data_IF_064676923760
#
_entry.id   IF_064676923760
#
_cell.length_a   1.000
_cell.length_b   1.000
_cell.length_c   1.000
_cell.angle_alpha   90.00
_cell.angle_beta   90.00
_cell.angle_gamma   90.00
#
_symmetry.space_group_name_H-M   'P 1'
#
loop_
_entity.id
_entity.type
_entity.pdbx_description
1 polymer ?
#
# COMPACT_ATOMS: atom_id res chain seq x y z
N UNK A 1 4.90 9.71 40.51
CA UNK A 1 4.92 10.06 38.80
C UNK A 1 4.45 9.41 37.89
N UNK A 2 3.17 10.39 37.85
CA UNK A 2 2.27 10.01 36.29
C UNK A 2 2.87 10.86 35.26
N UNK A 3 2.94 10.14 34.20
CA UNK A 3 3.36 10.26 32.92
C UNK A 3 2.16 10.65 32.37
N UNK A 4 1.83 11.78 31.66
CA UNK A 4 0.83 11.97 30.83
C UNK A 4 1.26 12.11 29.74
N UNK A 5 0.74 11.06 28.63
CA UNK A 5 0.84 10.36 27.33
C UNK A 5 -0.51 11.52 26.51
N UNK A 6 -0.13 12.67 25.99
CA UNK A 6 -0.54 13.07 24.88
C UNK A 6 -0.39 12.94 23.62
N UNK A 7 -1.97 12.06 23.81
CA UNK A 7 -2.06 11.59 22.24
C UNK A 7 -2.36 12.85 21.01
N UNK A 8 -1.01 13.21 20.39
CA UNK A 8 -1.32 13.40 19.02
C UNK A 8 -2.24 13.09 18.23
N UNK A 9 -3.13 13.44 18.21
CA UNK A 9 -4.36 12.94 17.30
C UNK A 9 -3.77 13.84 15.71
N UNK A 10 -2.70 12.78 14.48
CA UNK A 10 -2.87 13.44 13.36
C UNK A 10 -4.30 13.74 12.48
N UNK A 11 -4.57 14.90 11.95
CA UNK A 11 -6.44 14.31 11.49
C UNK A 11 -5.70 14.17 10.39
N UNK A 12 -5.79 13.22 9.56
CA UNK A 12 -5.59 12.89 8.21
C UNK A 12 -7.35 13.43 7.34
N UNK A 13 -7.28 14.81 6.97
CA UNK A 13 -8.44 15.32 6.55
C UNK A 13 -8.10 14.99 4.43
N UNK A 14 -8.07 13.60 4.45
CA UNK A 14 -8.99 12.84 2.83
C UNK A 14 -9.46 13.86 2.47
N UNK A 15 -8.99 15.29 1.69
CA UNK A 15 -10.26 15.69 1.09
C UNK A 15 -10.28 15.06 -0.26
N UNK A 16 -11.28 14.66 -0.58
CA UNK A 16 -11.58 14.01 -2.42
C UNK A 16 -12.40 15.24 -2.90
N UNK A 17 -11.78 16.54 -2.40
CA UNK A 17 -12.58 17.75 -2.98
C UNK A 17 -11.84 18.06 -4.47
N UNK A 18 -12.89 18.05 -5.32
CA UNK A 18 -12.92 18.67 -6.13
C UNK A 18 -12.21 20.36 -6.16
N UNK A 19 -11.02 20.38 -6.43
CA UNK A 19 -10.60 22.12 -6.12
C UNK A 19 -11.47 22.85 -6.91
N UNK A 20 -11.78 24.15 -6.24
CA UNK A 20 -12.61 25.09 -7.07
C UNK A 20 -11.63 26.37 -6.90
N UNK A 21 -12.10 27.33 -7.65
CA UNK A 21 -11.06 28.60 -7.53
C UNK A 21 -11.38 29.21 -6.06
N UNK A 22 -13.00 29.33 -5.84
CA UNK A 22 -12.95 29.45 -3.96
C UNK A 22 -12.00 28.94 -3.22
N UNK A 23 -11.72 27.93 -3.52
CA UNK A 23 -10.70 26.90 -2.47
C UNK A 23 -9.45 27.78 -2.51
N UNK A 24 -9.13 27.51 -3.89
CA UNK A 24 -7.49 29.05 -3.73
C UNK A 24 -7.48 30.37 -3.63
N UNK A 25 -8.32 30.49 -3.68
CA UNK A 25 -8.75 32.30 -3.59
C UNK A 25 -8.57 32.35 -1.58
N UNK A 26 -9.14 31.27 -0.89
CA UNK A 26 -9.34 31.09 0.48
C UNK A 26 -7.53 30.70 1.29
N UNK A 27 -6.92 30.30 0.08
CA UNK A 27 -5.62 29.77 0.30
C UNK A 27 -4.60 30.96 0.31
N UNK A 28 -3.44 31.24 1.60
CA UNK A 28 -2.39 32.34 1.00
C UNK A 28 -1.48 31.62 0.20
N UNK A 29 -0.74 32.49 -0.71
CA UNK A 29 0.04 32.02 -2.29
C UNK A 29 0.60 30.74 -1.79
N UNK A 30 2.01 30.83 -0.06
CA UNK A 30 2.60 29.56 -0.16
C UNK A 30 1.98 28.16 -0.28
N UNK A 31 0.72 28.19 0.80
CA UNK A 31 -0.11 26.90 0.60
C UNK A 31 -1.21 26.70 -0.66
N UNK A 32 -1.25 27.85 -1.35
CA UNK A 32 -1.14 27.65 -2.70
C UNK A 32 -0.63 26.99 -3.56
N UNK A 33 0.70 27.34 -3.27
CA UNK A 33 1.90 26.87 -4.16
C UNK A 33 2.45 25.24 -3.46
N UNK A 34 2.16 25.28 -2.42
CA UNK A 34 2.21 23.84 -1.51
C UNK A 34 1.09 23.05 -2.23
N UNK A 35 0.19 22.76 -2.51
CA UNK A 35 -1.43 22.71 -3.01
C UNK A 35 -0.93 22.09 -4.22
N UNK A 36 -0.49 23.02 -5.10
CA UNK A 36 -0.67 22.29 -6.81
C UNK A 36 0.82 21.94 -6.89
N UNK A 37 1.73 21.84 -6.54
CA UNK A 37 3.36 21.88 -6.39
C UNK A 37 3.48 20.17 -6.06
N UNK A 38 2.84 19.58 -4.37
CA UNK A 38 2.77 18.34 -4.31
C UNK A 38 1.58 17.60 -4.92
N UNK A 39 0.88 18.25 -5.90
CA UNK A 39 -0.04 17.19 -6.98
C UNK A 39 0.39 17.45 -8.16
N UNK A 40 1.49 17.72 -8.49
CA UNK A 40 1.99 17.94 -9.74
C UNK A 40 2.57 16.22 -10.24
N UNK A 41 2.05 15.72 -11.50
CA UNK A 41 2.59 14.08 -11.60
C UNK A 41 3.88 14.49 -11.65
N UNK A 42 4.83 14.35 -11.95
CA UNK A 42 6.66 14.55 -12.22
C UNK A 42 7.03 14.36 -10.61
N UNK A 43 6.40 15.44 -10.03
CA UNK A 43 6.16 15.41 -8.33
C UNK A 43 6.40 13.98 -7.78
N UNK A 44 4.88 13.49 -8.01
CA UNK A 44 4.21 12.06 -7.35
C UNK A 44 4.74 10.97 -7.85
N UNK A 45 5.60 11.19 -9.23
CA UNK A 45 5.71 9.90 -9.86
C UNK A 45 7.52 9.92 -8.83
N UNK A 46 8.19 11.02 -8.67
CA UNK A 46 9.67 10.70 -8.02
C UNK A 46 9.25 10.41 -6.49
N UNK A 47 8.36 10.70 -6.04
CA UNK A 47 8.03 11.01 -4.53
C UNK A 47 7.71 9.18 -4.41
N UNK A 48 6.96 8.52 -5.26
CA UNK A 48 6.45 6.86 -5.41
C UNK A 48 8.19 6.37 -5.84
N UNK A 49 8.89 6.48 -6.63
CA UNK A 49 10.38 6.62 -6.63
C UNK A 49 10.54 6.11 -5.64
N UNK A 50 11.28 7.20 -4.74
CA UNK A 50 11.74 7.12 -3.58
C UNK A 50 11.23 6.43 -2.64
N UNK A 51 9.89 6.12 -2.39
CA UNK A 51 9.35 5.15 -1.53
C UNK A 51 9.35 3.64 -2.15
N UNK A 52 9.55 3.77 -3.12
CA UNK A 52 9.66 2.24 -3.78
C UNK A 52 10.98 1.80 -3.57
N UNK A 53 12.20 2.55 -4.15
CA UNK A 53 13.72 2.36 -3.25
C UNK A 53 13.89 2.21 -2.41
N UNK A 54 13.14 2.99 -1.10
CA UNK A 54 13.83 2.72 0.10
C UNK A 54 13.09 1.13 0.61
N UNK A 55 11.70 1.07 0.17
CA UNK A 55 11.19 -0.58 0.62
C UNK A 55 12.01 -1.13 -0.32
N UNK A 56 12.26 -1.27 -1.50
CA UNK A 56 13.42 -2.07 -1.63
C UNK A 56 14.68 -2.45 -0.82
N UNK A 57 15.28 -1.01 -0.46
CA UNK A 57 16.38 -1.05 0.64
C UNK A 57 16.40 -2.20 1.67
N UNK A 58 15.07 -2.00 2.48
CA UNK A 58 14.30 -2.44 3.78
C UNK A 58 14.64 -3.76 3.32
N UNK A 59 13.93 -4.41 2.23
CA UNK A 59 13.93 -6.11 1.76
C UNK A 59 15.26 -6.01 1.63
N UNK A 60 16.49 -5.81 0.77
CA UNK A 60 17.32 -6.60 0.47
C UNK A 60 18.18 -6.55 2.06
N UNK A 61 18.23 -5.31 2.96
CA UNK A 61 18.68 -5.35 4.31
C UNK A 61 18.07 -6.47 4.81
N UNK A 62 16.45 -7.19 4.87
CA UNK A 62 16.24 -8.12 5.24
C UNK A 62 16.91 -9.56 5.16
N UNK A 63 17.22 -9.42 3.85
CA UNK A 63 17.45 -10.38 2.77
C UNK A 63 18.90 -10.98 3.18
N UNK A 64 19.64 -9.96 3.33
CA UNK A 64 21.43 -9.80 3.20
C UNK A 64 21.66 -10.45 5.01
N UNK A 65 20.47 -9.93 5.89
CA UNK A 65 21.08 -10.43 7.03
C UNK A 65 20.37 -11.36 7.88
N UNK A 66 19.38 -12.26 7.02
CA UNK A 66 19.38 -13.37 7.23
C UNK A 66 19.50 -14.58 6.14
N UNK A 67 20.15 -14.27 5.13
CA UNK A 67 21.07 -14.65 4.18
C UNK A 67 20.37 -15.61 3.35
N UNK A 68 19.06 -15.55 2.99
CA UNK A 68 17.91 -16.37 2.34
C UNK A 68 17.25 -15.93 1.81
N UNK A 69 16.19 -15.88 0.49
CA UNK A 69 14.75 -15.38 0.17
C UNK A 69 14.19 -16.30 -0.07
N UNK A 70 12.61 -16.13 0.78
CA UNK A 70 11.94 -17.75 0.21
C UNK A 70 11.00 -17.47 -0.60
N UNK A 71 10.50 -18.50 -1.76
CA UNK A 71 10.18 -18.52 -2.54
C UNK A 71 8.74 -19.03 -2.12
N UNK A 72 8.03 -18.75 -2.33
CA UNK A 72 6.35 -19.52 -2.13
C UNK A 72 6.01 -19.96 -3.38
N UNK A 73 5.61 -21.26 -3.00
CA UNK A 73 4.69 -22.05 -4.39
C UNK A 73 3.22 -22.45 -3.42
N UNK A 74 2.62 -21.80 -4.31
CA UNK A 74 0.86 -22.49 -4.08
C UNK A 74 0.61 -23.66 -4.99
N UNK A 75 -0.57 -24.68 -4.77
CA UNK A 75 -0.93 -25.08 -5.33
C UNK A 75 -2.94 -25.41 -4.90
N UNK A 76 -3.57 -25.12 -5.32
CA UNK A 76 -5.29 -25.52 -5.12
C UNK A 76 -5.26 -26.79 -5.08
N UNK A 77 -5.87 -27.17 -4.50
CA UNK A 77 -6.18 -28.69 -3.33
C UNK A 77 -7.79 -28.54 -3.79
N UNK A 78 -8.43 -29.48 -3.50
CA UNK A 78 -9.53 -30.28 -3.13
C UNK A 78 -9.59 -30.33 -1.89
N UNK A 79 -10.55 -29.96 -0.81
CA UNK A 79 -10.89 -30.32 0.36
C UNK A 79 -12.05 -30.45 0.14
N UNK A 80 -12.60 -31.85 0.61
CA UNK A 80 -13.71 -31.81 1.77
C UNK A 80 -14.14 -31.76 2.75
N UNK A 81 -15.46 -31.07 2.90
CA UNK A 81 -15.32 -30.39 4.27
C UNK A 81 -17.13 -30.92 4.02
N UNK A 82 -17.26 -31.01 5.77
CA UNK A 82 -18.52 -31.86 6.49
C UNK A 82 -19.50 -30.54 6.35
N UNK A 83 -20.21 -30.97 5.31
CA UNK A 83 -21.35 -30.09 4.73
C UNK A 83 -22.80 -30.59 5.92
N UNK A 84 -23.73 -29.99 5.26
CA UNK A 84 -24.95 -30.24 6.33
C UNK A 84 -25.67 -31.55 6.50
N UNK A 85 -26.09 -31.90 7.78
CA UNK A 85 -26.36 -33.26 8.15
C UNK A 85 -28.04 -33.46 7.90
N UNK A 86 -28.49 -34.04 7.61
CA UNK A 86 -30.12 -34.49 7.47
C UNK A 86 -30.40 -35.76 7.76
N UNK A 87 -31.17 -35.21 8.57
CA UNK A 87 -31.60 -37.10 9.93
C UNK A 87 -33.20 -36.85 9.18
N UNK A 88 -33.52 -38.37 8.91
CA UNK A 88 -34.66 -38.26 8.87
C UNK A 88 -35.17 -39.54 10.11
N UNK A 89 -36.17 -39.33 11.02
CA UNK A 89 -37.52 -39.99 11.66
C UNK A 89 -37.90 -40.56 11.17
N UNK A 90 -38.19 -42.46 10.75
CA UNK A 90 -39.55 -42.69 10.83
C UNK A 90 -39.80 -44.25 11.54
N UNK A 91 -41.01 -43.93 12.11
CA UNK A 91 -41.56 -44.82 13.10
C UNK A 91 -42.78 -44.10 13.64
N UNK A 92 -43.41 -45.40 14.40
CA UNK A 92 -44.64 -45.02 14.99
C UNK A 92 -44.59 -45.53 16.63
N UNK A 93 -45.30 -45.15 17.67
CA UNK A 93 -44.72 -45.24 19.14
C UNK A 93 -43.27 -45.29 19.70
N UNK A 94 -43.09 -46.72 20.05
CA UNK A 94 -41.70 -46.40 21.06
C UNK A 94 -40.22 -46.98 19.90
N UNK A 95 -40.72 -47.28 18.92
CA UNK A 95 -39.97 -47.63 17.78
C UNK A 95 -39.63 -46.90 16.46
N UNK A 96 -38.97 -45.73 16.71
CA UNK A 96 -38.46 -44.66 16.18
C UNK A 96 -37.26 -44.79 15.52
N UNK A 97 -36.59 -44.80 14.20
CA UNK A 97 -35.48 -44.69 13.97
C UNK A 97 -35.24 -43.60 13.41
N UNK A 98 -33.92 -43.28 13.49
CA UNK A 98 -33.19 -41.66 13.43
C UNK A 98 -32.08 -42.17 12.43
N UNK A 99 -32.14 -42.43 10.87
CA UNK A 99 -31.13 -42.24 9.93
C UNK A 99 -30.54 -40.75 9.93
N UNK A 100 -29.24 -40.14 10.70
CA UNK A 100 -28.52 -39.10 9.99
C UNK A 100 -27.66 -39.56 8.91
N UNK A 101 -27.57 -38.30 8.05
CA UNK A 101 -26.66 -38.34 6.41
C UNK A 101 -25.80 -37.07 6.75
N UNK A 102 -24.46 -37.41 6.36
CA UNK A 102 -23.94 -36.21 6.60
C UNK A 102 -23.39 -35.83 5.12
N UNK A 103 -23.83 -34.73 4.34
CA UNK A 103 -23.37 -34.43 2.57
C UNK A 103 -21.33 -33.90 2.96
N UNK A 104 -21.00 -34.49 2.07
CA UNK A 104 -19.15 -33.66 1.77
C UNK A 104 -20.01 -32.51 1.21
N UNK A 105 -19.23 -31.26 1.33
CA UNK A 105 -19.42 -30.45 0.17
C UNK A 105 -17.33 -29.98 -0.26
N UNK A 106 -16.89 -30.27 -1.54
CA UNK A 106 -15.99 -29.72 -2.05
C UNK A 106 -15.76 -28.43 -2.14
N UNK A 107 -14.62 -27.95 -1.59
CA UNK A 107 -14.10 -26.69 -1.44
C UNK A 107 -12.70 -26.70 -2.41
N UNK A 108 -12.30 -25.56 -2.74
CA UNK A 108 -10.87 -25.27 -2.68
C UNK A 108 -9.77 -24.84 -2.19
N UNK A 109 -8.81 -25.30 -1.43
CA UNK A 109 -7.86 -24.32 -0.80
C UNK A 109 -6.78 -24.22 -1.59
N UNK A 110 -5.78 -22.77 -0.53
CA UNK A 110 -4.04 -22.77 -1.18
C UNK A 110 -3.64 -23.69 -0.47
N UNK A 111 -2.91 -24.55 -1.02
CA UNK A 111 -1.75 -25.18 0.04
C UNK A 111 -0.43 -24.60 -0.85
N UNK A 112 0.13 -24.14 0.21
CA UNK A 112 1.27 -23.38 0.05
C UNK A 112 2.44 -23.76 0.78
N UNK A 113 3.80 -24.06 0.12
CA UNK A 113 4.98 -24.16 0.43
C UNK A 113 5.95 -22.60 0.37
N UNK A 114 6.27 -22.95 1.50
CA UNK A 114 7.56 -21.76 1.29
C UNK A 114 9.08 -22.33 1.56
N UNK A 115 9.82 -22.03 0.73
CA UNK A 115 11.38 -22.83 0.26
C UNK A 115 12.19 -21.65 0.59
N UNK A 116 13.11 -21.51 1.78
CA UNK A 116 14.18 -20.60 1.81
C UNK A 116 15.71 -20.91 0.49
N UNK A 117 16.04 -20.00 -0.08
CA UNK A 117 17.00 -20.27 -1.31
C UNK A 117 18.15 -19.49 -0.73
N UNK A 118 19.21 -19.77 -0.68
CA UNK A 118 20.47 -18.66 -0.15
C UNK A 118 20.97 -17.82 -1.73
N UNK A 119 21.28 -16.67 -0.74
CA UNK A 119 21.53 -15.63 -1.68
C UNK A 119 22.85 -15.38 -1.82
N UNK A 120 23.04 -14.70 -3.39
CA UNK A 120 24.25 -14.13 -3.77
C UNK A 120 24.45 -13.08 -3.70
N UNK A 121 24.94 -12.94 -1.51
CA UNK A 121 25.14 -11.68 -0.90
C UNK A 121 26.10 -10.07 -1.56
N UNK A 122 26.94 -10.60 -2.76
CA UNK A 122 27.39 -9.80 -3.62
C UNK A 122 26.79 -9.24 -4.71
N UNK A 123 25.92 -9.93 -4.97
CA UNK A 123 24.68 -9.76 -6.08
C UNK A 123 24.01 -8.27 -5.12
N UNK A 124 23.23 -8.97 -4.23
CA UNK A 124 22.34 -8.26 -3.32
C UNK A 124 22.97 -6.75 -3.02
N UNK A 125 24.20 -7.13 -2.44
CA UNK A 125 24.42 -5.86 -2.42
C UNK A 125 24.88 -4.35 -3.35
N UNK A 126 25.55 -5.23 -4.57
CA UNK A 126 25.22 -4.38 -5.94
C UNK A 126 23.74 -3.92 -6.09
N UNK A 127 22.62 -4.74 -5.83
CA UNK A 127 21.32 -4.42 -5.64
C UNK A 127 20.97 -3.12 -4.54
N UNK A 128 21.62 -3.55 -3.37
CA UNK A 128 21.54 -2.24 -2.52
C UNK A 128 21.95 -1.03 -2.71
N UNK A 129 22.87 -1.05 -3.73
CA UNK A 129 23.78 0.09 -3.74
C UNK A 129 23.24 0.92 -4.87
N UNK A 130 22.51 0.15 -5.90
CA UNK A 130 21.79 0.84 -7.12
C UNK A 130 20.42 0.98 -6.56
N UNK A 131 19.97 0.88 -5.54
CA UNK A 131 18.64 1.07 -5.35
C UNK A 131 18.73 2.44 -4.07
N UNK A 132 19.87 2.49 -3.53
CA UNK A 132 20.37 4.01 -2.40
C UNK A 132 20.57 5.13 -3.88
N UNK A 133 21.21 4.10 -4.83
CA UNK A 133 21.26 5.70 -5.81
C UNK A 133 20.48 6.42 -6.64
N UNK A 134 19.23 5.20 -6.47
CA UNK A 134 17.79 5.90 -7.30
C UNK A 134 16.79 7.00 -6.10
N UNK A 135 17.27 6.39 -5.26
CA UNK A 135 16.21 7.21 -4.16
C UNK A 135 17.27 8.53 -4.13
N UNK A 136 18.61 8.76 -3.99
CA UNK A 136 19.44 9.99 -4.10
C UNK A 136 18.51 10.45 -5.39
N UNK A 137 19.28 9.80 -6.13
CA UNK A 137 18.43 10.80 -7.58
C UNK A 137 17.00 11.54 -7.95
N UNK A 138 16.01 10.34 -7.37
CA UNK A 138 14.54 11.01 -6.69
C UNK A 138 14.71 12.14 -5.90
N UNK A 139 15.55 11.77 -4.85
CA UNK A 139 14.93 13.00 -3.81
C UNK A 139 15.81 14.40 -4.68
N UNK A 140 17.07 14.25 -5.52
CA UNK A 140 17.46 15.83 -6.04
C UNK A 140 15.81 15.76 -6.97
N UNK A 141 16.11 15.16 -7.79
CA UNK A 141 14.84 15.58 -8.66
C UNK A 141 14.14 15.43 -8.42
N UNK A 142 13.38 15.75 -7.30
CA UNK A 142 11.88 15.56 -6.33
C UNK A 142 11.96 17.08 -6.40
N UNK A 143 12.97 17.63 -5.38
CA UNK A 143 13.50 18.96 -5.08
C UNK A 143 13.46 19.46 -5.99
N UNK A 144 14.30 19.76 -7.25
CA UNK A 144 14.34 20.27 -8.25
C UNK A 144 12.79 20.87 -8.70
N UNK A 145 11.67 19.82 -9.15
CA UNK A 145 10.63 20.05 -9.28
C UNK A 145 9.55 21.02 -8.83
N UNK A 146 9.70 19.95 -7.51
CA UNK A 146 8.90 20.83 -6.30
C UNK A 146 9.41 22.54 -6.25
N UNK A 147 10.73 22.40 -6.26
CA UNK A 147 11.25 24.23 -6.43
C UNK A 147 11.21 24.78 -7.39
N UNK A 148 10.98 24.50 -8.47
CA UNK A 148 10.73 25.08 -9.87
C UNK A 148 9.34 25.37 -10.08
N UNK A 149 8.24 24.49 -9.86
CA UNK A 149 7.15 24.31 -9.36
C UNK A 149 6.75 26.09 -8.41
N UNK A 150 7.03 25.41 -7.18
CA UNK A 150 6.91 26.45 -6.26
C UNK A 150 7.13 28.05 -6.44
N UNK A 151 8.51 28.20 -7.49
CA UNK A 151 8.90 29.62 -7.64
C UNK A 151 7.60 29.71 -9.08
N UNK A 152 7.14 29.18 -9.71
CA UNK A 152 6.23 29.88 -10.69
C UNK A 152 4.57 30.07 -9.95
N UNK A 153 4.33 29.12 -9.12
CA UNK A 153 2.94 29.66 -8.48
C UNK A 153 2.78 29.92 -7.53
N UNK A 154 3.58 30.35 -6.37
CA UNK A 154 3.79 31.45 -5.14
C UNK A 154 3.10 32.85 -5.68
N UNK A 155 4.00 33.09 -7.05
CA UNK A 155 3.73 34.70 -7.50
C UNK A 155 2.25 34.83 -7.93
N UNK A 156 1.51 33.54 -8.07
CA UNK A 156 0.24 33.98 -9.50
C UNK A 156 -0.50 34.29 -8.19
N UNK A 157 -1.79 34.76 -9.17
CA UNK A 157 -2.93 34.79 -8.48
C UNK A 157 -3.79 33.44 -8.07
N UNK A 158 -5.03 33.58 -6.91
CA UNK A 158 -5.47 32.38 -7.12
C UNK A 158 -6.31 32.07 -8.23
N UNK A 159 -6.92 33.17 -8.75
CA UNK A 159 -7.72 32.47 -10.33
C UNK A 159 -5.96 32.04 -11.39
N UNK A 160 -5.15 32.32 -11.73
CA UNK A 160 -4.11 31.99 -12.19
C UNK A 160 -3.44 30.53 -11.87
N UNK A 161 -3.23 30.41 -10.72
CA UNK A 161 -2.78 29.22 -10.16
C UNK A 161 -3.68 28.13 -10.54
N UNK A 162 -5.00 28.42 -9.97
CA UNK A 162 -6.33 27.59 -10.02
C UNK A 162 -6.27 26.51 -12.06
N UNK A 163 -5.98 27.64 -12.60
CA UNK A 163 -6.45 27.82 -14.08
C UNK A 163 -5.28 26.85 -14.79
N UNK A 164 -3.74 26.98 -13.83
CA UNK A 164 -2.20 26.16 -14.68
C UNK A 164 -2.65 25.00 -13.85
N UNK A 165 -3.56 24.53 -12.21
CA UNK A 165 -3.62 23.10 -11.74
C UNK A 165 -4.86 22.39 -12.62
N UNK A 166 -5.85 23.02 -13.23
CA UNK A 166 -6.60 22.79 -13.91
C UNK A 166 -6.43 22.64 -15.40
N UNK A 167 -4.95 23.06 -15.80
CA UNK A 167 -4.48 22.35 -17.17
C UNK A 167 -3.73 21.15 -17.29
N UNK A 168 -3.02 20.44 -15.87
CA UNK A 168 -2.22 19.48 -15.86
C UNK A 168 -3.41 18.15 -14.60
#
# INVERSE_FOLDING_TARGET
MTSNTKYFVAILVSICGCATVSSFQKMPSHERAQYVCSRDSDYKRLSNDESIHEAKIDEINSVLSRGYRVHKACKTVKVEKPGAVSCTSNGVGNAINTDCRQKTTTTYENDCTETPVAIDANLERGNLDASKNMVVRAKIEKNNVYSRCYSLIEPMSAEQAFNYYNKK
#
